data_IF_815352364938
#
_entry.id   IF_815352364938
#
_cell.length_a   1.000
_cell.length_b   1.000
_cell.length_c   1.000
_cell.angle_alpha   90.00
_cell.angle_beta   90.00
_cell.angle_gamma   90.00
#
_symmetry.space_group_name_H-M   'P 1'
#
loop_
_entity.id
_entity.type
_entity.pdbx_description
1 polymer ?
#
# COMPACT_ATOMS: atom_id res chain seq x y z
N UNK A 1 -25.02 -4.47 -19.55
CA UNK A 1 -26.30 -3.73 -19.57
C UNK A 1 -26.12 -2.36 -19.82
N UNK A 2 -26.90 -1.28 -20.56
CA UNK A 2 -27.31 0.16 -20.85
C UNK A 2 -28.65 0.38 -19.70
N UNK A 3 -28.64 1.01 -18.76
CA UNK A 3 -30.29 1.10 -18.19
C UNK A 3 -29.64 2.65 -17.93
N UNK A 4 -30.89 3.37 -18.51
CA UNK A 4 -31.25 5.08 -17.56
C UNK A 4 -29.93 5.85 -18.10
N UNK A 5 -28.96 5.46 -19.39
CA UNK A 5 -27.82 6.10 -20.01
C UNK A 5 -26.40 5.76 -18.75
N UNK A 6 -26.40 4.71 -18.39
CA UNK A 6 -26.01 4.23 -17.26
C UNK A 6 -24.86 2.76 -18.49
N UNK A 7 -23.09 2.82 -18.47
CA UNK A 7 -23.06 2.13 -18.98
C UNK A 7 -22.12 1.15 -17.65
N UNK A 8 -22.45 -0.36 -18.05
CA UNK A 8 -22.02 -0.96 -17.26
C UNK A 8 -20.69 -1.79 -17.46
N UNK A 9 -19.95 -1.77 -17.02
CA UNK A 9 -18.95 -3.22 -17.20
C UNK A 9 -18.43 -3.87 -15.92
N UNK A 10 -18.19 -5.09 -16.53
CA UNK A 10 -17.97 -6.48 -15.19
C UNK A 10 -16.60 -6.54 -15.13
N UNK A 11 -15.97 -6.54 -14.06
CA UNK A 11 -14.94 -7.38 -13.97
C UNK A 11 -14.47 -8.34 -14.18
N UNK A 12 -13.07 -8.98 -14.42
CA UNK A 12 -13.06 -10.81 -14.41
C UNK A 12 -12.26 -10.88 -13.20
N UNK A 13 -12.06 -10.53 -12.37
CA UNK A 13 -11.17 -10.37 -11.19
C UNK A 13 -11.88 -9.51 -10.22
N UNK A 14 -10.82 -9.08 -10.07
CA UNK A 14 -10.50 -7.44 -8.62
C UNK A 14 -11.56 -6.24 -9.71
N UNK A 15 -12.53 -5.47 -8.57
CA UNK A 15 -13.73 -4.20 -9.26
C UNK A 15 -12.29 -3.12 -9.65
N UNK A 16 -11.66 -3.31 -8.28
CA UNK A 16 -10.65 -1.55 -8.23
C UNK A 16 -9.56 -1.20 -9.11
N UNK A 17 -9.07 -2.71 -9.99
CA UNK A 17 -8.36 -2.42 -11.21
C UNK A 17 -9.26 -1.53 -12.24
N UNK A 18 -10.17 -2.43 -12.35
CA UNK A 18 -10.88 -2.35 -13.65
C UNK A 18 -11.96 -0.28 -13.29
N UNK A 19 -12.03 -0.21 -11.90
CA UNK A 19 -12.35 1.32 -12.13
C UNK A 19 -11.48 2.19 -12.09
N UNK A 20 -10.00 2.16 -11.69
CA UNK A 20 -9.45 3.10 -11.83
C UNK A 20 -8.78 3.50 -13.14
N UNK A 21 -8.58 1.96 -13.59
CA UNK A 21 -8.12 1.98 -15.02
C UNK A 21 -9.05 2.72 -16.67
N UNK A 22 -10.65 2.37 -15.91
CA UNK A 22 -11.57 2.87 -16.49
C UNK A 22 -11.52 4.81 -16.43
N UNK A 23 -11.37 5.23 -14.74
CA UNK A 23 -11.05 6.48 -14.37
C UNK A 23 -9.86 7.42 -14.71
N UNK A 24 -8.90 6.72 -15.29
CA UNK A 24 -8.07 6.99 -15.64
C UNK A 24 -8.29 7.05 -17.37
N UNK A 25 -8.61 6.28 -18.15
CA UNK A 25 -9.17 6.22 -19.41
C UNK A 25 -9.82 7.72 -19.85
N UNK A 26 -10.42 7.96 -18.71
CA UNK A 26 -11.87 9.02 -19.22
C UNK A 26 -10.90 10.01 -18.72
N UNK A 27 -10.10 10.35 -18.32
CA UNK A 27 -9.43 12.37 -18.52
C UNK A 27 -8.82 12.48 -19.51
N UNK A 28 -8.88 11.56 -20.76
CA UNK A 28 -8.56 11.68 -21.91
C UNK A 28 -9.25 12.83 -22.96
N UNK A 29 -10.31 12.86 -22.38
CA UNK A 29 -11.48 13.53 -22.99
C UNK A 29 -12.02 15.23 -21.96
N UNK A 30 -10.57 15.30 -21.48
CA UNK A 30 -10.34 16.93 -20.83
C UNK A 30 -11.48 17.27 -19.80
N UNK A 31 -12.23 16.24 -19.40
CA UNK A 31 -13.38 16.53 -18.52
C UNK A 31 -12.93 15.98 -17.01
N UNK A 32 -13.62 16.90 -16.25
CA UNK A 32 -13.47 16.13 -14.38
C UNK A 32 -13.80 14.18 -14.45
N UNK A 33 -12.84 13.81 -13.59
CA UNK A 33 -13.44 12.28 -13.59
C UNK A 33 -13.30 12.32 -11.88
N UNK A 34 -14.88 11.69 -11.28
CA UNK A 34 -14.64 11.65 -10.39
C UNK A 34 -15.13 10.18 -10.35
N UNK A 35 -14.55 9.25 -9.26
CA UNK A 35 -14.66 7.78 -8.59
C UNK A 35 -15.17 7.93 -7.44
N UNK A 36 -16.88 7.29 -7.53
CA UNK A 36 -17.34 7.16 -6.51
C UNK A 36 -16.74 5.57 -5.49
N UNK A 37 -16.25 6.02 -4.32
CA UNK A 37 -16.34 4.60 -3.47
C UNK A 37 -16.24 5.18 -1.92
N UNK A 38 -15.57 3.77 -1.24
CA UNK A 38 -15.35 4.10 0.14
C UNK A 38 -13.96 3.12 0.28
N UNK A 39 -13.26 2.36 -0.48
CA UNK A 39 -12.33 1.53 -0.51
C UNK A 39 -11.01 2.43 -0.52
N UNK A 40 -10.04 2.10 0.07
CA UNK A 40 -9.19 2.25 0.74
C UNK A 40 -7.82 2.23 -0.50
N UNK A 41 -8.37 1.15 -1.12
CA UNK A 41 -7.50 0.45 -2.39
C UNK A 41 -7.63 1.37 -3.62
N UNK A 42 -9.15 1.45 -4.30
CA UNK A 42 -9.22 2.78 -4.99
C UNK A 42 -8.31 4.28 -4.88
N UNK A 43 -8.23 4.77 -3.63
CA UNK A 43 -7.49 5.95 -3.12
C UNK A 43 -6.35 5.90 -2.91
N UNK A 44 -5.38 4.70 -3.37
CA UNK A 44 -4.31 5.07 -3.34
C UNK A 44 -3.76 4.18 -4.10
N UNK A 45 -4.30 3.63 -5.18
CA UNK A 45 -4.36 3.34 -6.90
C UNK A 45 -4.19 4.49 -7.63
N UNK A 46 -5.41 5.69 -7.30
CA UNK A 46 -5.37 7.12 -7.93
C UNK A 46 -4.27 7.75 -7.76
N UNK A 47 -3.67 7.65 -6.68
CA UNK A 47 -3.16 8.74 -6.07
C UNK A 47 -1.58 7.95 -6.84
N UNK A 48 -0.92 7.18 -6.61
CA UNK A 48 -0.25 6.43 -7.20
C UNK A 48 -0.27 6.59 -8.60
N UNK A 49 -1.30 6.47 -9.56
CA UNK A 49 -1.14 6.01 -10.84
C UNK A 49 -1.69 7.29 -11.86
N UNK A 50 -2.34 8.12 -10.93
CA UNK A 50 -2.72 9.91 -12.06
C UNK A 50 -1.47 10.57 -12.35
N UNK A 51 -1.21 11.15 -13.42
CA UNK A 51 0.02 12.16 -14.01
C UNK A 51 -1.04 13.50 -13.69
N UNK A 52 -0.01 14.24 -13.77
CA UNK A 52 -0.36 15.88 -13.61
C UNK A 52 -1.21 16.29 -14.14
N UNK A 53 -1.52 16.01 -15.56
CA UNK A 53 -2.84 16.21 -16.68
C UNK A 53 -3.66 15.98 -16.55
N UNK A 54 -4.21 15.20 -15.33
CA UNK A 54 -5.64 14.13 -15.05
C UNK A 54 -5.96 14.79 -14.05
N UNK A 55 -7.43 15.21 -14.87
CA UNK A 55 -8.28 15.98 -13.26
C UNK A 55 -9.30 15.01 -12.85
N UNK A 56 -8.98 14.69 -11.74
CA UNK A 56 -9.32 13.32 -11.04
C UNK A 56 -9.59 13.72 -9.54
N UNK A 57 -10.91 13.02 -9.22
CA UNK A 57 -11.49 13.18 -7.72
C UNK A 57 -11.91 11.99 -7.04
N UNK A 58 -12.12 11.76 -6.01
CA UNK A 58 -12.00 10.56 -5.60
C UNK A 58 -13.25 11.22 -4.74
N UNK A 59 -15.05 10.48 -4.64
CA UNK A 59 -15.80 11.02 -3.65
C UNK A 59 -16.61 9.60 -2.50
N UNK A 60 -15.94 10.04 -1.64
CA UNK A 60 -16.28 8.82 -0.38
C UNK A 60 -17.55 9.29 0.15
N UNK A 61 -18.41 8.32 -0.57
CA UNK A 61 -19.91 8.46 0.32
C UNK A 61 -20.10 8.00 1.96
N UNK A 62 -18.75 8.40 2.96
CA UNK A 62 -18.99 8.17 4.36
C UNK A 62 -19.74 9.82 4.81
N UNK A 63 -20.22 8.91 6.36
CA UNK A 63 -20.92 10.18 7.20
C UNK A 63 -19.43 11.15 7.99
N UNK A 64 -19.37 12.62 7.83
CA UNK A 64 -19.79 13.29 6.17
C UNK A 64 -19.08 12.68 4.87
N UNK A 65 -19.59 13.01 3.78
CA UNK A 65 -19.38 12.82 2.33
C UNK A 65 -17.75 13.68 2.04
N UNK A 66 -17.15 13.30 2.02
CA UNK A 66 -16.16 13.85 1.52
C UNK A 66 -15.55 13.97 0.01
N UNK A 67 -14.86 14.91 -0.59
CA UNK A 67 -14.56 14.60 -2.01
C UNK A 67 -12.71 14.84 -1.89
N UNK A 68 -11.50 14.31 -2.32
CA UNK A 68 -10.80 14.19 -2.33
C UNK A 68 -10.08 14.27 -3.73
N UNK A 69 -9.41 15.71 -4.20
CA UNK A 69 -8.71 15.64 -5.31
C UNK A 69 -7.28 14.81 -5.26
N UNK A 70 -7.47 14.06 -6.26
CA UNK A 70 -6.51 13.45 -6.34
C UNK A 70 -4.85 14.35 -6.01
N UNK A 71 -4.88 15.19 -6.91
CA UNK A 71 -3.41 16.54 -6.95
C UNK A 71 -3.38 17.13 -6.09
N UNK A 72 -4.20 17.37 -4.82
CA UNK A 72 -3.85 17.91 -3.77
C UNK A 72 -3.57 16.69 -2.78
N UNK A 73 -3.79 16.01 -2.75
CA UNK A 73 -2.94 14.36 -2.08
C UNK A 73 -1.76 14.31 -2.28
N UNK A 74 -1.30 13.96 -3.89
CA UNK A 74 -0.06 14.13 -4.35
C UNK A 74 0.58 15.15 -4.05
N UNK A 75 0.28 16.40 -4.28
CA UNK A 75 1.15 17.51 -3.84
C UNK A 75 1.49 17.24 -1.96
N UNK A 76 0.67 17.22 -1.39
CA UNK A 76 1.08 16.94 0.01
C UNK A 76 2.00 15.97 0.13
N UNK A 77 1.89 14.69 -0.26
CA UNK A 77 2.86 13.73 0.11
C UNK A 77 4.14 13.79 -0.52
N UNK A 78 4.22 14.73 -1.86
CA UNK A 78 5.36 14.56 -2.48
C UNK A 78 5.37 13.32 -3.21
N UNK A 79 7.20 13.46 -3.62
CA UNK A 79 7.73 11.76 -4.37
C UNK A 79 6.87 10.41 -3.88
N UNK A 80 6.73 10.39 -2.27
CA UNK A 80 6.06 9.11 -1.52
C UNK A 80 4.51 8.55 -2.03
N UNK A 81 3.75 9.95 -2.68
CA UNK A 81 2.62 10.02 -3.66
C UNK A 81 2.93 7.94 -4.46
N UNK A 82 3.96 7.85 -5.46
CA UNK A 82 4.89 7.17 -6.58
C UNK A 82 4.85 5.66 -5.86
N UNK A 83 5.28 5.74 -4.80
CA UNK A 83 5.20 4.42 -3.86
C UNK A 83 3.97 4.15 -2.45
N UNK A 84 3.15 4.65 -2.64
CA UNK A 84 1.52 4.33 -1.79
C UNK A 84 1.69 3.29 -2.16
N UNK A 85 1.40 2.48 -3.25
CA UNK A 85 0.75 0.76 -3.81
C UNK A 85 2.18 0.21 -3.16
N UNK A 86 3.36 0.58 -2.99
CA UNK A 86 4.14 -1.02 -2.80
C UNK A 86 4.20 -0.76 -1.23
N UNK A 87 4.01 0.72 -0.44
CA UNK A 87 3.37 0.43 0.95
C UNK A 87 2.31 0.18 1.35
N UNK A 88 1.23 -0.10 0.82
CA UNK A 88 0.18 -0.63 0.85
C UNK A 88 0.41 -2.30 0.85
N UNK A 89 0.88 -2.42 -0.30
CA UNK A 89 0.69 -4.18 -0.94
C UNK A 89 2.49 -5.03 0.66
N UNK A 90 2.79 -3.96 0.39
CA UNK A 90 3.93 -4.85 1.50
C UNK A 90 2.89 -5.21 2.95
N UNK A 91 2.65 -3.86 3.39
CA UNK A 91 2.17 -3.71 4.78
C UNK A 91 0.77 -4.35 4.92
N UNK A 92 0.34 -4.90 3.61
CA UNK A 92 -0.75 -5.45 3.88
C UNK A 92 -2.27 -4.80 2.98
N UNK A 93 -3.08 -5.25 1.76
CA UNK A 93 -4.30 -4.89 1.18
C UNK A 93 -5.30 -5.70 1.25
N UNK A 94 -5.92 -5.64 0.68
CA UNK A 94 -7.21 -7.16 0.88
C UNK A 94 -6.98 -8.58 0.71
N UNK A 95 -5.96 -8.73 -0.18
CA UNK A 95 -5.42 -9.80 -0.71
C UNK A 95 -4.25 -10.16 0.03
N UNK A 96 -3.31 -9.23 0.95
CA UNK A 96 -1.86 -9.40 2.01
C UNK A 96 -2.46 -9.59 3.03
N UNK A 97 -2.03 -10.34 3.94
CA UNK A 97 -2.18 -9.93 5.25
C UNK A 97 -1.17 -9.35 6.07
N UNK A 98 -1.73 -8.74 7.17
CA UNK A 98 -1.26 -7.63 7.74
C UNK A 98 0.29 -7.91 8.45
N UNK A 99 1.47 -7.21 8.30
CA UNK A 99 2.18 -7.53 8.92
C UNK A 99 2.00 -6.96 10.59
N UNK A 100 2.92 -8.04 11.50
CA UNK A 100 2.68 -7.52 12.94
C UNK A 100 3.46 -6.64 13.47
N UNK A 101 2.03 -6.31 14.14
CA UNK A 101 2.69 -4.91 14.09
C UNK A 101 3.46 -3.44 13.88
N UNK A 102 3.05 -4.09 12.36
CA UNK A 102 3.62 -2.89 11.39
C UNK A 102 2.51 -2.38 10.73
N UNK A 103 1.81 -1.12 11.17
CA UNK A 103 0.88 -0.38 10.43
C UNK A 103 1.69 0.49 9.12
N UNK A 104 0.22 0.49 8.70
CA UNK A 104 0.61 1.24 7.48
C UNK A 104 1.04 2.67 7.24
N UNK A 105 0.48 3.37 8.37
CA UNK A 105 1.35 4.57 9.00
C UNK A 105 2.84 4.58 8.97
N UNK A 106 3.21 3.67 9.95
CA UNK A 106 4.46 3.37 10.21
C UNK A 106 5.84 3.24 8.73
N UNK A 107 4.89 2.49 8.09
CA UNK A 107 5.91 2.32 6.47
C UNK A 107 5.82 3.28 6.08
N UNK A 108 4.65 4.14 5.76
CA UNK A 108 4.32 5.65 5.18
C UNK A 108 5.84 6.81 5.89
N UNK A 109 5.25 6.88 7.12
CA UNK A 109 6.44 7.33 7.97
C UNK A 109 7.82 7.28 7.47
N UNK A 110 7.96 6.07 7.28
CA UNK A 110 9.60 5.57 7.19
C UNK A 110 10.06 6.40 5.93
N UNK A 111 9.19 5.83 4.92
CA UNK A 111 9.83 6.27 3.61
C UNK A 111 9.41 7.74 3.65
N UNK A 112 8.69 8.54 3.77
CA UNK A 112 8.75 9.66 3.41
C UNK A 112 9.29 10.20 4.48
N UNK A 113 10.00 10.37 5.36
CA UNK A 113 10.85 10.92 6.28
C UNK A 113 12.25 10.73 5.79
N UNK A 114 12.64 9.16 5.79
CA UNK A 114 13.99 9.36 5.39
C UNK A 114 14.14 8.78 3.68
N UNK A 115 13.62 9.52 2.79
CA UNK A 115 13.24 9.28 1.50
C UNK A 115 14.06 7.77 1.08
N UNK A 116 13.58 6.78 1.29
CA UNK A 116 13.94 5.16 1.31
C UNK A 116 13.60 5.49 -0.44
N UNK A 117 13.33 6.19 -1.73
CA UNK A 117 12.87 5.66 -2.54
C UNK A 117 13.44 4.95 -3.59
N UNK A 118 15.01 4.69 -3.63
CA UNK A 118 16.02 4.02 -3.97
C UNK A 118 15.59 2.13 -3.92
N UNK A 119 15.11 1.96 -2.73
CA UNK A 119 14.81 0.67 -2.57
C UNK A 119 13.26 0.46 -2.92
N UNK A 120 12.91 1.37 -2.71
CA UNK A 120 11.69 1.19 -3.71
C UNK A 120 11.41 0.97 -4.93
N UNK A 121 12.37 2.07 -5.57
CA UNK A 121 12.12 1.91 -7.09
C UNK A 121 12.63 0.35 -7.69
N UNK A 122 12.82 -0.35 -7.16
CA UNK A 122 12.87 -1.83 -7.16
C UNK A 122 11.99 -2.30 -7.46
N UNK A 123 10.87 -2.26 -6.59
CA UNK A 123 9.39 -2.84 -6.93
C UNK A 123 8.65 -2.27 -7.85
N UNK A 124 9.03 -1.20 -8.48
CA UNK A 124 7.83 0.33 -9.44
C UNK A 124 8.83 -0.42 -10.90
N UNK A 125 9.81 -0.86 -10.93
CA UNK A 125 10.61 -1.03 -12.10
C UNK A 125 10.10 -2.47 -12.42
N UNK A 126 9.93 -2.80 -13.79
CA UNK A 126 9.65 -3.62 -14.31
C UNK A 126 10.76 -4.53 -14.93
N UNK A 127 11.76 -4.09 -15.08
CA UNK A 127 13.33 -4.89 -15.44
C UNK A 127 13.68 -5.44 -14.01
N UNK A 128 13.18 -5.25 -12.82
CA UNK A 128 14.14 -5.47 -11.67
C UNK A 128 13.39 -7.45 -11.62
N UNK A 129 14.93 -8.17 -11.16
CA UNK A 129 14.69 -8.95 -11.00
C UNK A 129 13.79 -9.71 -9.60
N UNK A 130 13.35 -11.06 -9.84
CA UNK A 130 12.70 -11.95 -8.44
C UNK A 130 13.85 -11.30 -7.16
N UNK A 131 15.48 -11.63 -7.67
CA UNK A 131 16.46 -11.60 -6.67
C UNK A 131 16.71 -10.37 -5.83
N UNK A 132 16.45 -9.39 -6.84
CA UNK A 132 16.70 -7.76 -6.29
C UNK A 132 14.94 -7.25 -5.79
N UNK A 133 13.79 -7.98 -6.22
CA UNK A 133 12.33 -7.61 -5.36
C UNK A 133 12.70 -8.17 -4.10
N UNK A 134 13.25 -9.75 -3.77
CA UNK A 134 13.70 -10.35 -2.43
C UNK A 134 14.17 -9.57 -1.23
N UNK A 135 15.61 -8.98 -2.01
CA UNK A 135 16.72 -8.39 -1.34
C UNK A 135 16.43 -6.71 -1.13
N UNK A 136 15.13 -6.19 -1.70
CA UNK A 136 14.84 -5.20 -1.58
C UNK A 136 13.49 -5.06 -0.30
N UNK A 137 13.19 -6.00 -0.67
CA UNK A 137 11.77 -6.09 0.67
C UNK A 137 12.63 -6.65 2.08
N UNK A 138 13.31 -7.68 1.99
CA UNK A 138 14.01 -8.27 3.51
C UNK A 138 14.75 -7.01 3.89
N UNK A 139 15.64 -5.93 3.18
CA UNK A 139 16.43 -4.62 3.49
C UNK A 139 15.14 -3.70 3.97
N UNK A 140 13.97 -3.49 3.31
CA UNK A 140 12.84 -2.46 3.99
C UNK A 140 12.18 -3.07 5.10
N UNK A 141 11.61 -4.27 5.20
CA UNK A 141 11.36 -4.92 6.55
C UNK A 141 11.66 -4.95 7.82
N UNK A 142 13.49 -5.19 7.58
CA UNK A 142 14.68 -5.12 8.68
C UNK A 142 14.46 -3.63 9.21
N UNK A 143 14.44 -2.47 7.98
CA UNK A 143 14.43 -1.33 8.30
C UNK A 143 13.15 -1.01 9.19
N UNK A 144 11.86 -1.32 8.76
CA UNK A 144 10.55 -1.24 9.56
C UNK A 144 10.34 -1.93 10.95
N UNK A 145 11.12 -3.10 11.10
CA UNK A 145 11.17 -3.61 12.42
C UNK A 145 11.85 -3.17 13.02
N UNK A 146 12.58 -2.13 12.73
CA UNK A 146 14.01 -1.26 13.19
C UNK A 146 14.91 -2.35 13.62
N UNK A 147 15.38 -3.63 13.07
CA UNK A 147 16.17 -4.61 13.04
C UNK A 147 17.89 -4.14 13.25
N UNK A 148 18.60 -3.78 14.23
CA UNK A 148 20.22 -3.89 14.78
C UNK A 148 20.73 -4.36 13.90
N UNK A 149 21.22 -4.11 12.41
CA UNK A 149 22.51 -4.64 11.83
C UNK A 149 22.47 -5.84 11.72
N UNK A 150 21.53 -6.52 11.57
CA UNK A 150 21.19 -7.94 10.67
C UNK A 150 21.55 -8.11 9.46
N UNK A 151 22.13 -9.04 9.23
CA UNK A 151 22.40 -9.46 7.80
C UNK A 151 21.08 -9.45 7.06
N UNK A 152 20.13 -10.51 8.09
CA UNK A 152 18.26 -10.94 7.39
C UNK A 152 17.60 -10.81 8.29
N UNK A 153 16.52 -11.59 7.55
CA UNK A 153 15.31 -11.54 8.30
C UNK A 153 15.07 -12.88 9.07
N UNK A 154 16.05 -13.50 8.65
CA UNK A 154 16.15 -15.26 9.36
C UNK A 154 16.88 -14.66 10.86
N UNK A 155 18.01 -14.09 10.71
CA UNK A 155 19.12 -13.56 11.81
C UNK A 155 17.79 -13.06 12.55
N UNK A 156 17.20 -12.02 11.80
CA UNK A 156 16.83 -10.91 13.37
C UNK A 156 14.99 -11.81 13.92
N UNK A 157 14.48 -12.80 13.35
CA UNK A 157 13.38 -13.36 13.58
C UNK A 157 14.14 -14.20 14.50
N UNK A 158 15.13 -15.22 14.74
CA UNK A 158 16.25 -15.88 15.66
C UNK A 158 16.43 -14.75 16.66
N UNK A 159 16.73 -13.44 16.47
CA UNK A 159 17.31 -12.51 17.79
C UNK A 159 15.57 -12.19 18.20
N UNK A 160 14.70 -11.84 17.58
CA UNK A 160 13.39 -11.46 18.21
C UNK A 160 12.50 -12.54 18.69
N UNK A 161 12.53 -14.16 18.32
CA UNK A 161 12.42 -15.14 19.23
C UNK A 161 12.96 -15.13 20.43
N UNK A 162 14.28 -15.33 20.60
CA UNK A 162 15.17 -15.35 21.96
C UNK A 162 14.62 -14.40 22.62
N UNK A 163 14.44 -13.10 22.26
CA UNK A 163 14.46 -12.20 23.44
C UNK A 163 12.72 -12.22 23.55
N UNK A 164 11.80 -12.37 23.35
CA UNK A 164 10.39 -13.09 23.65
C UNK A 164 10.70 -13.97 24.52
N UNK A 165 10.95 -15.46 24.21
CA UNK A 165 11.10 -16.22 25.04
C UNK A 165 11.78 -15.62 26.36
N UNK A 166 13.09 -15.01 26.72
CA UNK A 166 13.89 -14.90 27.74
C UNK A 166 13.32 -13.90 28.67
N UNK A 167 11.56 -13.13 28.21
CA UNK A 167 10.90 -12.11 28.85
C UNK A 167 10.17 -12.73 29.62
N UNK A 168 9.74 -14.20 29.48
CA UNK A 168 8.59 -15.21 29.83
C UNK A 168 8.87 -15.75 30.86
N UNK A 169 8.31 -15.30 31.94
CA UNK A 169 8.64 -16.03 33.00
C UNK A 169 7.95 -17.83 33.14
N UNK A 170 8.93 -18.57 33.48
CA UNK A 170 8.85 -19.95 33.87
C UNK A 170 7.47 -19.73 34.60
N UNK A 171 6.28 -19.97 33.88
CA UNK A 171 5.16 -20.57 34.63
C UNK A 171 4.57 -22.08 34.39
N UNK A 172 4.96 -22.90 35.55
CA UNK A 172 4.42 -24.07 35.17
C UNK A 172 3.57 -24.34 34.51
N UNK A 173 2.47 -23.79 33.95
CA UNK A 173 1.16 -23.85 33.63
C UNK A 173 0.76 -23.93 32.08
N UNK A 174 1.00 -24.78 31.44
CA UNK A 174 1.61 -24.69 30.09
C UNK A 174 -0.01 -25.50 29.79
N UNK A 175 -0.95 -24.66 29.50
CA UNK A 175 -2.35 -25.00 29.33
C UNK A 175 -2.34 -25.05 27.53
N UNK A 176 -2.58 -26.30 26.85
CA UNK A 176 -2.52 -26.59 25.39
C UNK A 176 -4.18 -26.06 25.25
N UNK A 177 -3.88 -25.47 24.37
CA UNK A 177 -5.38 -25.38 23.77
C UNK A 177 -6.41 -26.52 23.41
N UNK A 178 -7.13 -26.56 24.22
CA UNK A 178 -8.58 -27.45 23.88
C UNK A 178 -9.54 -27.16 23.13
#
# INVERSE_FOLDING_TARGET
>A
MKHAGIQMKQAQAGADALIVSTALSLTASGKPVVVVGTDTDLLVMLVTLATANMDLYMLCCKNPTTLYRVHDIQASIGDTSKYLMVLHTITGCDTVSVLYRQGKRKAFSLVHKNKEYDLLNTFINAESTHQQVQEAGESFLLKLYSASSCASLDEFRCIAYNKAVSKMSLSSTFQLAT
#
